data_IF_384012105115
#
_entry.id   IF_384012105115
#
_cell.length_a   1.000
_cell.length_b   1.000
_cell.length_c   1.000
_cell.angle_alpha   90.00
_cell.angle_beta   90.00
_cell.angle_gamma   90.00
#
_symmetry.space_group_name_H-M   'P 1'
#
loop_
_entity.id
_entity.type
_entity.pdbx_description
1 polymer ?
#
# COMPACT_ATOMS: atom_id res chain seq x y z
N UNK A 1 -21.29 -12.21 -29.33
CA UNK A 1 -21.41 -12.15 -28.78
C UNK A 1 -21.16 -13.25 -27.14
N UNK A 2 -19.95 -13.42 -26.64
CA UNK A 2 -19.82 -14.36 -25.96
C UNK A 2 -20.32 -14.46 -24.36
N UNK A 3 -19.94 -14.91 -23.78
CA UNK A 3 -21.55 -15.23 -22.66
C UNK A 3 -20.09 -16.33 -21.64
N UNK A 4 -20.19 -15.57 -20.57
CA UNK A 4 -19.36 -15.99 -19.15
C UNK A 4 -20.39 -15.95 -17.98
N UNK A 5 -20.65 -16.98 -17.50
CA UNK A 5 -21.26 -16.46 -15.73
C UNK A 5 -20.04 -15.50 -14.96
N UNK A 6 -19.44 -15.28 -15.11
CA UNK A 6 -18.31 -14.37 -14.18
C UNK A 6 -17.04 -13.75 -15.01
N UNK A 7 -16.65 -12.82 -15.40
CA UNK A 7 -15.62 -11.64 -15.96
C UNK A 7 -14.94 -11.03 -14.60
N UNK A 8 -14.27 -11.52 -14.67
CA UNK A 8 -12.90 -10.88 -13.45
C UNK A 8 -11.95 -9.86 -14.29
N UNK A 9 -11.77 -8.74 -13.76
CA UNK A 9 -10.87 -8.09 -14.80
C UNK A 9 -10.16 -7.22 -13.57
N UNK A 10 -8.41 -7.53 -14.28
CA UNK A 10 -7.24 -7.76 -13.30
C UNK A 10 -6.66 -9.18 -13.08
N UNK A 11 -5.23 -9.96 -13.20
CA UNK A 11 -4.97 -10.84 -12.88
C UNK A 11 -4.08 -10.25 -11.83
N UNK A 12 -4.20 -9.56 -10.57
CA UNK A 12 -3.36 -9.56 -9.93
C UNK A 12 -4.08 -10.62 -8.26
N UNK A 13 -2.99 -9.90 -7.52
CA UNK A 13 -3.06 -9.91 -6.13
C UNK A 13 -4.65 -10.36 -5.77
N UNK A 14 -5.70 -10.12 -6.27
CA UNK A 14 -6.95 -10.47 -6.28
C UNK A 14 -7.72 -10.99 -7.10
N UNK A 15 -6.91 -11.26 -8.21
CA UNK A 15 -8.31 -11.38 -9.67
C UNK A 15 -7.60 -12.98 -9.73
N UNK A 16 -6.50 -13.24 -9.40
CA UNK A 16 -5.97 -14.40 -9.56
C UNK A 16 -6.83 -15.73 -8.74
N UNK A 17 -6.50 -15.66 -7.09
CA UNK A 17 -7.67 -16.23 -6.18
C UNK A 17 -8.74 -16.42 -6.77
N UNK A 18 -9.15 -15.22 -6.83
CA UNK A 18 -11.16 -15.03 -7.08
C UNK A 18 -11.16 -16.27 -8.78
N UNK A 19 -10.17 -16.08 -9.53
CA UNK A 19 -10.53 -16.90 -10.82
C UNK A 19 -10.23 -18.28 -10.27
N UNK A 20 -9.31 -18.39 -9.78
CA UNK A 20 -8.92 -20.03 -9.08
C UNK A 20 -10.43 -20.94 -8.41
N UNK A 21 -10.84 -20.28 -7.51
CA UNK A 21 -12.18 -20.54 -6.94
C UNK A 21 -13.21 -20.21 -7.66
N UNK A 22 -13.74 -19.80 -8.25
CA UNK A 22 -14.73 -19.52 -9.60
C UNK A 22 -14.74 -20.55 -10.67
N UNK A 23 -13.43 -20.92 -10.98
CA UNK A 23 -13.66 -21.52 -12.18
C UNK A 23 -13.59 -23.47 -11.30
N UNK A 24 -13.47 -23.26 -10.13
CA UNK A 24 -13.54 -24.32 -9.77
C UNK A 24 -14.91 -25.38 -9.23
N UNK A 25 -16.18 -24.12 -9.05
CA UNK A 25 -16.97 -24.28 -8.91
C UNK A 25 -17.66 -24.72 -9.75
N UNK A 26 -17.12 -24.56 -11.30
CA UNK A 26 -17.45 -24.80 -12.58
C UNK A 26 -18.52 -23.90 -13.28
N UNK A 27 -18.14 -23.18 -12.76
CA UNK A 27 -19.03 -21.50 -13.53
C UNK A 27 -18.14 -21.56 -14.58
N UNK A 28 -18.27 -20.53 -16.05
CA UNK A 28 -17.70 -20.30 -16.57
C UNK A 28 -16.96 -19.06 -16.70
N UNK A 29 -15.45 -18.63 -16.84
CA UNK A 29 -14.64 -17.61 -16.29
C UNK A 29 -14.14 -16.94 -17.57
N UNK A 30 -14.36 -16.24 -17.12
CA UNK A 30 -13.25 -14.91 -18.33
C UNK A 30 -12.56 -14.39 -17.15
N UNK A 31 -11.12 -14.19 -17.49
CA UNK A 31 -10.10 -13.15 -16.94
C UNK A 31 -9.21 -12.19 -17.58
N UNK A 32 -9.60 -11.19 -17.76
CA UNK A 32 -8.53 -10.21 -18.90
C UNK A 32 -7.59 -9.22 -17.68
N UNK A 33 -6.94 -9.06 -18.71
CA UNK A 33 -5.61 -8.54 -17.83
C UNK A 33 -4.72 -7.52 -19.04
N UNK A 34 -4.95 -6.49 -18.65
CA UNK A 34 -4.56 -5.32 -19.71
C UNK A 34 -2.93 -5.03 -19.70
N UNK A 35 -2.29 -5.88 -18.65
CA UNK A 35 -0.89 -6.21 -19.01
C UNK A 35 -0.17 -7.46 -20.26
N UNK A 36 0.45 -7.30 -20.99
CA UNK A 36 1.63 -9.08 -21.31
C UNK A 36 1.37 -9.87 -20.28
N UNK A 37 1.51 -10.18 -18.48
CA UNK A 37 1.71 -10.47 -17.75
C UNK A 37 0.87 -10.73 -16.51
N UNK A 38 0.48 -11.54 -15.88
CA UNK A 38 -0.42 -11.68 -14.43
C UNK A 38 0.47 -11.32 -13.57
N UNK A 39 -0.17 -11.17 -12.28
CA UNK A 39 0.75 -10.77 -11.24
C UNK A 39 0.69 -9.88 -10.57
N UNK A 40 0.58 -8.69 -11.16
CA UNK A 40 -0.29 -6.54 -10.94
C UNK A 40 0.89 -6.69 -10.12
N UNK A 41 0.76 -6.11 -8.98
CA UNK A 41 1.80 -5.28 -7.70
C UNK A 41 2.90 -6.71 -7.16
N UNK A 42 2.16 -7.72 -7.37
CA UNK A 42 3.67 -8.84 -6.53
C UNK A 42 4.84 -8.63 -7.01
N UNK A 43 5.00 -8.31 -8.14
CA UNK A 43 6.05 -8.19 -8.55
C UNK A 43 7.27 -7.13 -8.00
N UNK A 44 6.69 -6.14 -7.46
CA UNK A 44 6.76 -4.96 -6.83
C UNK A 44 6.95 -5.13 -5.59
N UNK A 45 6.03 -5.73 -4.54
CA UNK A 45 5.49 -5.61 -3.56
C UNK A 45 6.63 -6.68 -2.40
N UNK A 46 7.01 -5.83 -0.94
CA UNK A 46 7.47 -6.36 -0.14
C UNK A 46 6.65 -7.78 0.33
N UNK A 47 5.45 -8.29 -0.28
CA UNK A 47 4.52 -9.76 0.13
C UNK A 47 4.39 -9.47 1.02
N UNK A 48 4.73 -8.64 2.54
CA UNK A 48 3.96 -8.68 3.96
C UNK A 48 2.15 -9.07 4.15
N UNK A 49 2.25 -10.07 4.80
CA UNK A 49 0.68 -10.54 5.23
C UNK A 49 0.64 -10.33 6.30
N UNK A 50 -0.67 -9.94 6.47
CA UNK A 50 -1.28 -10.40 7.87
C UNK A 50 -2.35 -11.30 8.21
N UNK A 51 -2.41 -12.34 9.41
CA UNK A 51 -3.52 -13.24 9.82
C UNK A 51 -3.02 -13.28 11.46
N UNK A 52 -4.41 -13.94 11.57
CA UNK A 52 -4.56 -14.51 13.04
C UNK A 52 -5.10 -15.53 12.94
N UNK A 53 -4.49 -17.02 13.91
CA UNK A 53 -4.80 -18.06 13.69
C UNK A 53 -4.12 -19.07 13.49
N UNK A 54 -2.96 -18.58 12.42
CA UNK A 54 -2.93 -19.58 11.24
C UNK A 54 -2.30 -20.98 12.12
N UNK A 55 -1.92 -22.34 11.49
CA UNK A 55 -1.28 -22.89 12.29
C UNK A 55 0.24 -22.72 12.64
N UNK A 56 1.23 -22.02 11.53
CA UNK A 56 2.28 -21.57 12.25
C UNK A 56 2.32 -20.72 13.36
N UNK A 57 1.27 -20.30 13.84
CA UNK A 57 1.37 -19.02 15.04
C UNK A 57 1.32 -20.15 16.27
N UNK A 58 0.51 -21.33 16.08
CA UNK A 58 0.16 -22.52 17.25
C UNK A 58 1.04 -23.08 17.13
N UNK A 59 1.87 -23.83 15.83
CA UNK A 59 3.18 -24.09 16.33
C UNK A 59 4.62 -23.56 16.69
N UNK A 60 4.51 -21.84 16.69
CA UNK A 60 4.97 -21.51 17.87
C UNK A 60 4.41 -20.91 18.77
N UNK A 61 3.44 -21.34 19.63
CA UNK A 61 2.97 -21.25 20.69
C UNK A 61 2.20 -19.82 21.17
N UNK A 62 1.90 -18.93 20.05
CA UNK A 62 1.13 -18.01 19.62
C UNK A 62 -0.32 -18.12 19.77
N UNK A 63 -1.11 -17.70 20.66
CA UNK A 63 -2.34 -17.40 20.73
C UNK A 63 -3.03 -16.45 20.02
N UNK A 64 -3.84 -16.44 19.21
CA UNK A 64 -4.23 -15.72 18.63
C UNK A 64 -5.65 -15.39 18.09
N UNK A 65 -6.26 -14.13 17.89
CA UNK A 65 -7.66 -14.47 16.81
C UNK A 65 -8.14 -13.41 15.88
N UNK A 66 -9.39 -13.59 15.48
CA UNK A 66 -9.98 -12.55 14.88
C UNK A 66 -9.93 -11.32 15.32
N UNK A 67 -10.58 -11.77 16.36
CA UNK A 67 -11.08 -10.49 17.38
C UNK A 67 -10.22 -9.75 18.00
N UNK A 68 -8.71 -9.99 18.49
CA UNK A 68 -7.68 -10.26 19.15
C UNK A 68 -6.96 -8.94 17.48
N UNK A 69 -6.79 -9.63 16.29
CA UNK A 69 -6.59 -8.80 15.13
C UNK A 69 -7.43 -7.55 14.89
N UNK A 70 -8.82 -7.44 14.92
CA UNK A 70 -9.76 -6.43 14.97
C UNK A 70 -9.29 -5.58 15.88
N UNK A 71 -9.01 -5.88 17.25
CA UNK A 71 -9.02 -4.86 18.23
C UNK A 71 -7.64 -4.10 18.03
N UNK A 72 -6.38 -4.63 17.56
CA UNK A 72 -5.43 -3.89 16.76
C UNK A 72 -5.35 -3.07 15.87
N UNK A 73 -6.31 -3.34 14.71
CA UNK A 73 -6.40 -3.07 13.20
C UNK A 73 -7.42 -1.55 14.14
N UNK A 74 -8.39 -1.62 15.07
CA UNK A 74 -9.05 -0.30 15.70
C UNK A 74 -8.63 0.36 16.11
N UNK A 75 -7.57 -0.04 16.88
CA UNK A 75 -6.33 0.65 17.78
C UNK A 75 -5.54 1.53 16.44
N UNK A 76 -5.38 0.79 15.93
CA UNK A 76 -3.99 1.46 15.55
C UNK A 76 -5.14 2.53 14.12
N UNK A 77 -5.94 2.17 13.36
CA UNK A 77 -6.47 3.25 12.69
C UNK A 77 -7.70 4.04 13.18
N UNK A 78 -7.82 4.14 14.57
CA UNK A 78 -9.15 4.71 15.56
C UNK A 78 -10.40 4.29 15.36
N UNK A 79 -10.29 3.40 14.84
CA UNK A 79 -12.38 2.57 14.37
C UNK A 79 -12.92 2.84 13.02
N UNK A 80 -11.78 3.56 12.11
CA UNK A 80 -12.12 4.13 11.15
C UNK A 80 -12.34 3.31 9.86
N UNK A 81 -11.92 2.13 9.74
CA UNK A 81 -11.88 1.11 9.17
C UNK A 81 -13.30 0.84 8.99
N UNK A 82 -13.46 -0.26 7.47
CA UNK A 82 -14.94 -0.81 7.18
C UNK A 82 -15.27 -2.39 8.05
N UNK A 83 -15.95 -2.12 9.12
CA UNK A 83 -15.54 -2.86 10.30
C UNK A 83 -16.59 -4.03 9.85
N UNK A 84 -17.25 -4.28 8.92
CA UNK A 84 -18.61 -5.09 8.10
C UNK A 84 -17.38 -5.94 7.41
N UNK A 85 -16.45 -5.53 6.55
CA UNK A 85 -15.59 -6.00 5.71
C UNK A 85 -14.52 -6.58 6.13
N UNK A 86 -13.84 -6.23 7.70
CA UNK A 86 -13.02 -6.78 8.21
C UNK A 86 -13.24 -8.07 8.93
N UNK A 87 -14.91 -8.03 9.41
CA UNK A 87 -15.47 -8.99 10.03
C UNK A 87 -16.05 -10.07 9.14
N UNK A 88 -16.00 -9.58 7.89
CA UNK A 88 -15.80 -10.59 6.66
C UNK A 88 -14.16 -11.30 6.34
N UNK A 89 -13.33 -10.03 6.26
CA UNK A 89 -11.77 -11.27 5.58
C UNK A 89 -11.50 -11.63 7.25
N UNK A 90 -10.97 -11.25 8.31
CA UNK A 90 -10.38 -11.43 9.59
C UNK A 90 -10.02 -12.71 9.98
N UNK A 91 -11.52 -13.82 10.07
CA UNK A 91 -11.52 -14.95 10.40
C UNK A 91 -11.31 -15.86 9.78
N UNK A 92 -10.94 -15.10 7.96
CA UNK A 92 -10.03 -16.56 7.19
C UNK A 92 -9.05 -16.25 6.75
N UNK A 93 -8.07 -14.99 7.35
CA UNK A 93 -6.84 -14.88 7.12
C UNK A 93 -5.58 -15.98 7.30
N UNK A 94 -5.96 -16.29 8.80
CA UNK A 94 -5.11 -17.29 9.12
C UNK A 94 -5.24 -18.47 7.99
N UNK A 95 -6.30 -19.16 7.78
CA UNK A 95 -6.30 -20.21 6.67
C UNK A 95 -5.65 -19.91 5.10
N UNK A 96 -5.71 -18.27 4.96
CA UNK A 96 -5.15 -18.04 3.46
C UNK A 96 -3.90 -18.15 3.61
N UNK A 97 -3.08 -17.86 4.84
CA UNK A 97 -1.63 -17.82 5.32
C UNK A 97 -0.98 -19.67 4.92
N UNK A 98 -2.49 -20.63 5.91
CA UNK A 98 -1.97 -21.49 5.67
C UNK A 98 -2.33 -22.66 4.53
N UNK A 99 -3.22 -22.09 3.71
CA UNK A 99 -3.29 -22.45 1.97
C UNK A 99 -1.86 -21.73 1.48
N UNK A 100 -1.69 -20.51 1.50
CA UNK A 100 -0.04 -20.51 0.88
C UNK A 100 0.69 -21.62 1.42
N UNK A 101 1.54 -21.67 2.09
CA UNK A 101 2.25 -22.77 3.00
C UNK A 101 2.30 -24.35 2.38
N UNK A 102 0.41 -24.49 2.18
CA UNK A 102 0.55 -26.05 2.03
C UNK A 102 0.80 -25.96 0.28
N UNK A 103 0.63 -25.07 -0.37
CA UNK A 103 1.33 -24.81 -1.71
C UNK A 103 2.58 -24.24 -2.11
N UNK A 104 3.42 -24.26 -0.99
CA UNK A 104 5.22 -24.80 -1.38
C UNK A 104 5.30 -22.93 -1.03
N UNK A 105 4.34 -22.20 -0.25
CA UNK A 105 4.88 -20.94 0.06
C UNK A 105 6.31 -20.66 1.05
N UNK A 106 7.37 -20.11 0.38
CA UNK A 106 8.60 -20.07 0.53
C UNK A 106 8.25 -18.88 1.84
N UNK A 107 8.22 -19.09 3.12
CA UNK A 107 8.38 -18.41 4.52
C UNK A 107 9.15 -18.10 4.38
N UNK A 108 9.61 -16.52 5.24
CA UNK A 108 10.71 -15.99 5.19
C UNK A 108 11.12 -16.83 7.19
N UNK A 109 11.80 -17.45 7.99
CA UNK A 109 12.36 -18.03 8.71
C UNK A 109 11.88 -17.18 10.58
N UNK A 110 11.90 -15.96 9.96
CA UNK A 110 11.62 -15.20 11.39
C UNK A 110 10.19 -14.90 11.20
N UNK A 111 9.00 -15.47 10.52
CA UNK A 111 8.03 -15.26 10.90
C UNK A 111 6.87 -16.39 11.50
N UNK A 112 6.71 -16.15 12.28
CA UNK A 112 5.42 -14.85 12.50
C UNK A 112 6.24 -13.78 13.26
N UNK A 113 6.43 -12.71 12.50
CA UNK A 113 7.05 -11.50 13.29
C UNK A 113 6.01 -10.55 13.87
N UNK A 114 6.58 -9.59 14.52
CA UNK A 114 6.08 -8.24 15.18
C UNK A 114 7.34 -7.47 13.97
N UNK A 115 6.38 -6.52 13.03
CA UNK A 115 6.93 -5.48 12.09
C UNK A 115 6.86 -4.23 13.08
N UNK A 116 7.71 -3.48 12.99
CA UNK A 116 7.95 -2.01 13.34
C UNK A 116 8.13 -0.71 12.00
N UNK A 117 8.05 -0.90 10.82
CA UNK A 117 7.75 -0.27 9.79
C UNK A 117 6.89 0.46 9.80
N UNK A 118 5.61 0.05 10.08
CA UNK A 118 4.37 0.93 10.16
C UNK A 118 3.85 0.61 11.85
N UNK A 119 3.13 1.29 12.63
CA UNK A 119 2.88 0.80 13.82
C UNK A 119 2.34 -0.74 14.10
N UNK A 120 2.88 -0.72 14.97
CA UNK A 120 3.39 -2.60 15.26
C UNK A 120 1.84 -3.05 15.57
N UNK A 121 1.59 -4.57 15.12
CA UNK A 121 0.87 -5.47 15.81
C UNK A 121 1.15 -5.63 17.16
N UNK A 122 0.24 -6.07 18.26
CA UNK A 122 1.01 -6.88 20.03
C UNK A 122 1.25 -7.77 19.63
N UNK A 123 0.68 -8.74 18.90
CA UNK A 123 1.04 -10.12 18.19
C UNK A 123 1.60 -10.35 17.45
N UNK A 124 2.69 -11.59 17.17
CA UNK A 124 3.28 -12.17 16.08
C UNK A 124 2.73 -12.44 15.35
N UNK A 125 2.13 -11.65 14.47
CA UNK A 125 0.61 -11.91 12.87
C UNK A 125 1.23 -11.34 11.39
N UNK A 126 2.60 -10.79 11.63
CA UNK A 126 3.00 -10.27 10.46
C UNK A 126 3.92 -11.40 9.47
N UNK A 127 3.97 -12.10 8.31
CA UNK A 127 4.29 -12.60 7.35
C UNK A 127 4.62 -12.48 5.86
N UNK A 128 5.95 -12.36 5.54
CA UNK A 128 6.27 -12.72 4.21
C UNK A 128 7.42 -13.65 3.82
N UNK A 129 6.94 -13.47 2.70
CA UNK A 129 8.52 -14.65 2.12
C UNK A 129 9.26 -14.28 1.56
N UNK A 130 10.60 -15.35 1.33
CA UNK A 130 12.47 -15.29 1.08
C UNK A 130 12.74 -13.58 0.13
N UNK A 131 11.45 -13.99 -0.99
CA UNK A 131 11.29 -12.50 -2.29
C UNK A 131 10.26 -11.90 -2.15
N UNK A 132 9.72 -11.47 -0.87
CA UNK A 132 8.45 -11.10 -0.47
C UNK A 132 7.34 -11.01 -1.56
N UNK A 133 6.89 -10.53 -2.39
CA UNK A 133 5.65 -10.44 -3.10
C UNK A 133 5.65 -11.40 -4.47
N UNK A 134 7.43 -11.30 -4.75
CA UNK A 134 6.97 -12.80 -5.95
C UNK A 134 7.11 -14.58 -5.12
N UNK A 135 7.33 -14.06 -3.89
CA UNK A 135 6.91 -15.24 -3.10
C UNK A 135 5.28 -16.18 -3.07
N UNK A 136 4.39 -15.07 -2.96
CA UNK A 136 3.21 -15.10 -3.07
C UNK A 136 3.13 -15.85 -4.73
N UNK A 137 3.82 -15.07 -5.42
CA UNK A 137 3.14 -15.39 -6.89
C UNK A 137 3.64 -16.64 -7.38
N UNK A 138 4.83 -16.73 -6.83
CA UNK A 138 5.79 -18.45 -7.11
C UNK A 138 4.38 -19.37 -6.58
N UNK A 139 3.46 -19.46 -5.87
CA UNK A 139 2.28 -19.62 -5.25
C UNK A 139 0.93 -19.56 -6.45
N UNK A 140 0.74 -18.32 -6.56
CA UNK A 140 -0.14 -18.03 -6.92
C UNK A 140 -0.61 -18.22 -8.26
N UNK A 141 0.49 -17.88 -9.55
CA UNK A 141 0.31 -17.91 -10.50
C UNK A 141 0.04 -19.42 -11.08
N UNK A 142 1.08 -20.46 -10.40
CA UNK A 142 1.20 -21.81 -11.25
C UNK A 142 -0.10 -22.18 -11.10
N UNK A 143 -1.02 -22.14 -9.77
CA UNK A 143 -2.35 -22.50 -9.00
C UNK A 143 -3.53 -21.87 -10.44
N UNK A 144 -3.74 -20.93 -10.68
CA UNK A 144 -3.88 -19.72 -11.57
C UNK A 144 -3.87 -20.22 -12.55
N UNK A 145 -2.88 -20.48 -13.42
CA UNK A 145 -2.19 -21.41 -14.87
C UNK A 145 -3.31 -22.66 -14.94
N UNK A 146 -2.88 -22.96 -14.33
CA UNK A 146 -3.41 -24.67 -13.74
C UNK A 146 -5.68 -24.43 -13.94
N UNK A 147 -6.15 -23.24 -13.48
CA UNK A 147 -7.28 -23.04 -13.50
C UNK A 147 -7.64 -22.64 -14.88
N UNK A 148 -6.75 -21.81 -15.39
CA UNK A 148 -6.63 -21.52 -17.06
C UNK A 148 -6.90 -22.17 -17.79
N UNK A 149 -6.21 -23.73 -17.11
CA UNK A 149 -6.34 -24.79 -18.39
C UNK A 149 -7.76 -25.67 -18.52
N UNK A 150 -8.80 -25.37 -17.78
CA UNK A 150 -10.07 -26.24 -17.58
C UNK A 150 -11.06 -25.11 -18.90
N UNK A 151 -12.02 -26.29 -19.50
CA UNK A 151 -12.79 -26.32 -20.01
C UNK A 151 -13.72 -24.53 -20.10
N UNK A 152 -13.88 -24.34 -18.71
CA UNK A 152 -14.78 -23.44 -18.42
C UNK A 152 -13.90 -22.06 -18.05
N UNK A 153 -12.64 -21.97 -18.65
CA UNK A 153 -12.05 -21.15 -17.87
C UNK A 153 -11.03 -20.35 -19.58
N UNK A 154 -11.13 -18.71 -19.52
CA UNK A 154 -10.55 -18.34 -20.35
C UNK A 154 -9.59 -16.92 -19.58
N UNK A 155 -8.00 -16.91 -20.38
CA UNK A 155 -7.50 -16.17 -20.07
C UNK A 155 -7.37 -14.92 -21.21
N UNK A 156 -7.21 -13.74 -21.62
CA UNK A 156 -6.80 -12.63 -22.13
C UNK A 156 -6.21 -11.67 -21.70
N UNK A 157 -4.64 -11.92 -21.76
CA UNK A 157 -3.64 -10.59 -21.63
C UNK A 157 -3.55 -9.79 -22.77
N UNK A 158 -3.17 -8.57 -22.25
CA UNK A 158 -3.02 -7.48 -23.69
C UNK A 158 -4.16 -6.83 -23.49
N UNK A 159 -5.21 -7.02 -22.59
CA UNK A 159 -6.46 -6.79 -22.99
C UNK A 159 -7.05 -5.88 -22.06
N UNK A 160 -7.91 -4.98 -22.19
CA UNK A 160 -8.43 -3.70 -21.05
C UNK A 160 -9.85 -4.07 -21.28
N UNK A 161 -10.54 -4.14 -20.30
CA UNK A 161 -11.81 -3.37 -19.74
C UNK A 161 -12.28 -2.17 -19.89
N UNK A 162 -12.54 -1.83 -20.66
CA UNK A 162 -12.85 -0.21 -20.65
C UNK A 162 -14.41 0.57 -20.99
N UNK A 163 -15.49 -0.41 -20.21
CA UNK A 163 -16.80 0.32 -19.79
C UNK A 163 -17.40 -1.31 -19.46
N UNK A 164 -18.65 -1.29 -18.49
CA UNK A 164 -19.39 -1.53 -18.17
C UNK A 164 -20.99 -1.44 -19.19
N UNK A 165 -21.48 -2.44 -19.30
CA UNK A 165 -22.71 -2.66 -20.28
C UNK A 165 -23.62 -2.80 -18.88
N UNK A 166 -24.90 -2.11 -19.13
CA UNK A 166 -25.89 -2.00 -17.86
C UNK A 166 -27.40 -1.80 -18.74
N UNK A 167 -28.09 -3.11 -18.90
CA UNK A 167 -29.23 -3.61 -19.55
C UNK A 167 -30.79 -3.54 -18.10
N UNK A 168 -31.66 -2.80 -18.19
CA UNK A 168 -32.58 -2.76 -17.10
C UNK A 168 -31.79 -2.64 -15.44
N UNK A 169 -30.88 -1.38 -15.38
CA UNK A 169 -30.42 -1.36 -13.88
C UNK A 169 -29.32 -2.14 -13.85
N UNK A 170 -28.95 -3.49 -14.10
CA UNK A 170 -27.69 -4.22 -13.98
C UNK A 170 -26.51 -4.31 -14.75
N UNK A 171 -25.61 -4.27 -14.57
CA UNK A 171 -24.36 -4.98 -15.03
C UNK A 171 -24.92 -6.19 -15.88
N UNK A 172 -24.32 -6.40 -17.33
CA UNK A 172 -24.51 -7.77 -17.77
C UNK A 172 -23.30 -7.73 -18.73
N UNK A 173 -22.43 -7.20 -18.84
CA UNK A 173 -21.13 -6.87 -19.65
C UNK A 173 -20.74 -5.78 -19.80
N UNK A 174 -19.01 -6.21 -20.17
CA UNK A 174 -18.22 -5.45 -20.76
C UNK A 174 -17.78 -5.03 -21.89
N UNK A 175 -17.19 -3.90 -22.35
CA UNK A 175 -16.73 -3.40 -23.82
C UNK A 175 -14.97 -3.67 -22.85
N UNK A 176 -14.14 -4.35 -24.13
CA UNK A 176 -12.89 -4.71 -24.12
C UNK A 176 -12.13 -4.81 -25.51
N UNK A 177 -10.82 -3.73 -24.48
CA UNK A 177 -9.65 -3.47 -26.43
C UNK A 177 -8.45 -4.58 -25.87
N UNK A 178 -8.55 -5.16 -26.97
CA UNK A 178 -8.00 -6.63 -26.93
C UNK A 178 -6.58 -6.49 -28.33
N UNK A 179 -5.65 -6.84 -28.18
CA UNK A 179 -4.75 -7.00 -29.41
C UNK A 179 -5.64 -7.19 -30.70
N UNK A 180 -6.63 -8.18 -31.00
CA UNK A 180 -7.44 -7.23 -32.10
C UNK A 180 -8.28 -6.52 -32.28
N UNK A 181 -8.51 -5.44 -31.22
CA UNK A 181 -8.94 -4.63 -31.23
C UNK A 181 -10.56 -4.48 -30.33
N UNK A 182 -11.50 -4.02 -30.38
CA UNK A 182 -13.02 -3.67 -29.55
C UNK A 182 -13.35 -4.69 -29.67
N UNK A 183 -13.96 -5.29 -28.80
CA UNK A 183 -14.94 -6.57 -28.40
C UNK A 183 -15.89 -6.22 -26.98
N UNK A 184 -16.92 -7.23 -27.39
CA UNK A 184 -18.10 -7.12 -25.94
C UNK A 184 -18.34 -8.47 -25.82
N UNK A 185 -18.41 -8.63 -24.32
CA UNK A 185 -18.82 -9.82 -23.59
C UNK A 185 -19.86 -9.77 -23.11
N UNK A 186 -20.90 -10.87 -23.14
CA UNK A 186 -21.70 -11.18 -22.14
C UNK A 186 -21.87 -11.37 -20.31
N UNK A 187 -21.86 -11.19 -19.30
CA UNK A 187 -21.97 -11.62 -17.95
C UNK A 187 -23.16 -11.49 -17.36
N UNK A 188 -22.99 -12.24 -15.90
CA UNK A 188 -24.07 -12.57 -15.06
C UNK A 188 -23.32 -11.75 -13.89
N UNK A 189 -22.05 -11.36 -13.61
CA UNK A 189 -21.51 -10.87 -12.53
C UNK A 189 -19.90 -10.38 -13.45
N UNK A 190 -19.54 -9.49 -13.20
CA UNK A 190 -18.35 -8.66 -12.89
C UNK A 190 -17.51 -8.22 -11.98
N UNK A 191 -16.36 -8.48 -11.83
CA UNK A 191 -15.59 -8.43 -10.84
C UNK A 191 -14.66 -7.22 -11.45
N UNK A 192 -14.27 -6.56 -10.31
CA UNK A 192 -13.33 -5.35 -10.50
C UNK A 192 -11.95 -5.61 -9.70
N UNK A 193 -11.41 -6.38 -10.05
CA UNK A 193 -9.71 -6.48 -9.26
C UNK A 193 -8.83 -5.97 -9.96
N UNK A 194 -9.06 -4.54 -9.98
CA UNK A 194 -7.79 -4.00 -10.98
C UNK A 194 -6.99 -3.22 -10.25
N UNK A 195 -6.78 -3.35 -9.11
CA UNK A 195 -5.66 -2.73 -8.15
C UNK A 195 -6.12 -1.11 -7.94
N UNK A 196 -5.21 -0.21 -7.42
CA UNK A 196 -5.21 1.25 -7.19
C UNK A 196 -4.91 1.91 -8.03
N UNK A 197 -4.19 3.48 -7.86
CA UNK A 197 -4.42 4.18 -8.88
C UNK A 197 -3.30 4.77 -8.56
N UNK A 198 -2.20 3.99 -7.83
CA UNK A 198 -0.59 4.57 -7.48
C UNK A 198 -0.02 5.43 -8.50
N UNK A 199 -0.36 4.84 -9.70
CA UNK A 199 0.57 5.27 -11.09
C UNK A 199 -0.22 6.40 -11.55
N UNK A 200 -1.27 7.36 -11.43
CA UNK A 200 -2.17 8.36 -11.47
C UNK A 200 -2.27 9.35 -10.90
N UNK A 201 -0.93 10.20 -11.07
CA UNK A 201 -1.11 11.55 -10.74
C UNK A 201 -2.16 12.46 -10.09
N UNK A 202 -2.93 12.52 -11.69
CA UNK A 202 -4.44 13.26 -11.82
C UNK A 202 -5.23 12.90 -10.85
N UNK A 203 -5.47 11.29 -11.09
CA UNK A 203 -6.76 10.62 -9.99
C UNK A 203 -6.28 10.54 -8.72
N UNK A 204 -4.68 10.29 -8.59
CA UNK A 204 -4.58 10.85 -6.77
C UNK A 204 -4.53 11.94 -6.62
N UNK A 205 -4.57 13.22 -7.07
CA UNK A 205 -4.73 14.31 -6.49
C UNK A 205 -6.80 14.56 -6.68
N UNK A 206 -7.53 14.21 -7.37
CA UNK A 206 -8.56 13.99 -7.29
C UNK A 206 -9.25 13.62 -6.26
N UNK A 207 -8.69 11.95 -5.57
CA UNK A 207 -9.28 11.39 -4.47
C UNK A 207 -8.78 11.70 -3.20
N UNK A 208 -7.58 12.63 -3.17
CA UNK A 208 -7.19 12.81 -1.78
C UNK A 208 -6.47 14.28 -1.66
N UNK A 209 -7.49 15.26 -1.71
CA UNK A 209 -8.12 16.77 -1.63
C UNK A 209 -6.68 17.80 -2.58
N UNK A 210 -6.16 17.09 -3.63
CA UNK A 210 -5.55 18.02 -4.47
C UNK A 210 -3.92 18.21 -4.02
N UNK A 211 -3.42 16.30 -3.11
CA UNK A 211 -1.70 16.52 -2.47
C UNK A 211 -1.27 15.97 -4.17
N UNK A 212 0.15 16.47 -4.29
CA UNK A 212 1.28 15.58 -5.14
C UNK A 212 1.34 13.86 -4.61
N UNK A 213 1.68 13.08 -5.95
CA UNK A 213 1.50 12.09 -5.49
C UNK A 213 3.27 11.26 -5.47
N UNK A 214 3.61 10.60 -4.42
CA UNK A 214 4.94 10.13 -4.42
C UNK A 214 4.55 8.57 -4.18
N UNK A 215 5.56 7.66 -5.04
CA UNK A 215 4.90 6.60 -5.34
C UNK A 215 5.80 5.57 -5.85
N UNK A 216 5.68 4.40 -4.95
CA UNK A 216 6.40 3.02 -4.81
C UNK A 216 5.40 2.22 -5.92
N UNK A 217 3.89 2.35 -6.74
CA UNK A 217 3.31 1.58 -7.36
C UNK A 217 3.76 1.60 -8.80
N UNK A 218 3.21 0.46 -9.69
CA UNK A 218 3.46 0.22 -11.04
C UNK A 218 2.34 1.45 -11.48
N UNK A 219 3.31 1.67 -12.65
CA UNK A 219 2.78 2.30 -14.19
C UNK A 219 0.80 1.79 -13.97
N UNK A 220 1.10 1.19 -14.30
CA UNK A 220 -0.62 0.12 -14.95
C UNK A 220 -1.66 0.51 -13.65
N UNK A 221 -1.44 0.61 -12.71
CA UNK A 221 -1.84 0.87 -11.30
C UNK A 221 -2.93 2.60 -11.71
N UNK A 222 -3.67 2.34 -12.55
CA UNK A 222 -3.94 3.73 -13.26
C UNK A 222 -5.50 4.01 -12.97
N UNK A 223 -5.80 3.58 -12.08
CA UNK A 223 -7.52 3.66 -11.61
C UNK A 223 -8.13 3.32 -12.19
N UNK A 224 -8.02 2.69 -13.55
CA UNK A 224 -9.37 2.07 -14.63
C UNK A 224 -10.16 1.55 -14.24
N UNK A 225 -10.32 0.87 -13.39
CA UNK A 225 -11.18 0.10 -12.89
C UNK A 225 -12.53 1.38 -11.85
N UNK A 226 -11.76 1.66 -11.36
CA UNK A 226 -12.56 2.86 -10.27
C UNK A 226 -13.72 3.99 -11.20
N UNK A 227 -12.72 4.06 -12.36
CA UNK A 227 -13.34 5.60 -13.17
C UNK A 227 -14.70 4.66 -14.13
N UNK A 228 -14.33 3.53 -14.37
CA UNK A 228 -15.03 2.69 -14.74
C UNK A 228 -16.52 2.32 -14.20
N UNK A 229 -15.89 2.39 -12.56
CA UNK A 229 -16.99 2.06 -11.25
C UNK A 229 -18.04 3.10 -11.43
N UNK A 230 -16.91 4.47 -11.34
CA UNK A 230 -17.80 5.46 -10.81
C UNK A 230 -18.66 5.88 -12.16
N UNK A 231 -18.22 5.56 -13.38
CA UNK A 231 -19.19 5.90 -15.18
C UNK A 231 -20.38 5.07 -14.71
N UNK A 232 -20.55 3.69 -14.05
CA UNK A 232 -21.53 3.19 -13.49
C UNK A 232 -22.50 3.48 -12.31
N UNK A 233 -22.12 4.75 -12.28
CA UNK A 233 -22.69 5.09 -10.79
C UNK A 233 -22.27 4.51 -9.57
N UNK A 234 -21.14 4.10 -9.41
CA UNK A 234 -21.03 3.69 -8.18
C UNK A 234 -20.29 4.80 -6.94
N UNK A 235 -20.45 4.57 -5.34
CA UNK A 235 -20.36 5.36 -4.74
C UNK A 235 -18.36 5.32 -4.44
N UNK A 236 -18.18 6.02 -4.26
CA UNK A 236 -16.29 6.28 -3.46
C UNK A 236 -16.10 6.86 -2.05
N UNK A 237 -15.46 5.84 -1.44
CA UNK A 237 -14.96 6.14 0.26
C UNK A 237 -13.74 6.29 0.14
N UNK A 238 -13.32 6.74 1.07
CA UNK A 238 -12.22 6.81 1.78
C UNK A 238 -10.93 8.24 1.64
N UNK A 239 -11.61 9.11 0.74
CA UNK A 239 -10.70 9.82 0.19
C UNK A 239 -10.29 10.69 1.88
N UNK A 240 -11.14 10.94 2.63
CA UNK A 240 -10.77 11.82 3.68
C UNK A 240 -9.40 11.01 4.83
N UNK A 241 -9.32 9.55 4.65
CA UNK A 241 -8.37 8.53 5.09
C UNK A 241 -6.89 8.72 5.09
N UNK A 242 -6.84 9.43 3.92
CA UNK A 242 -5.10 9.04 3.44
C UNK A 242 -4.43 9.73 4.31
N UNK A 243 -3.39 8.67 4.64
CA UNK A 243 -2.21 8.58 5.59
C UNK A 243 -1.20 8.05 4.68
N UNK A 244 0.21 9.24 4.25
CA UNK A 244 1.58 8.69 3.67
C UNK A 244 2.12 7.44 4.32
N UNK A 245 3.02 6.98 3.74
CA UNK A 245 4.38 6.67 4.35
C UNK A 245 5.16 7.60 4.74
N UNK A 246 6.07 7.35 5.96
CA UNK A 246 6.79 8.58 6.38
C UNK A 246 7.87 9.22 5.38
N UNK A 247 8.38 8.49 4.71
CA UNK A 247 9.25 8.84 3.95
C UNK A 247 10.07 7.82 2.69
N UNK A 248 9.88 8.71 1.52
CA UNK A 248 11.16 8.33 0.36
C UNK A 248 11.75 9.16 -0.09
N UNK A 249 12.75 9.46 -1.08
CA UNK A 249 13.13 9.99 -2.16
C UNK A 249 13.10 9.80 -3.47
N UNK A 250 12.73 10.69 -3.95
CA UNK A 250 11.98 10.48 -5.60
C UNK A 250 13.90 10.02 -5.91
N UNK A 251 13.68 8.97 -7.01
CA UNK A 251 14.69 8.69 -7.84
C UNK A 251 15.07 9.64 -8.44
N UNK A 252 14.51 10.47 -9.32
CA UNK A 252 15.08 11.06 -10.27
C UNK A 252 14.63 12.53 -9.72
N UNK A 253 15.32 13.40 -9.93
CA UNK A 253 15.33 14.84 -9.51
C UNK A 253 13.91 15.77 -10.27
N UNK A 254 12.99 16.20 -9.26
CA UNK A 254 12.06 16.36 -10.35
C UNK A 254 11.21 15.62 -10.45
N UNK A 255 11.08 14.17 -10.74
CA UNK A 255 10.53 12.96 -10.45
C UNK A 255 9.51 12.80 -9.21
N UNK A 256 8.58 11.79 -9.44
CA UNK A 256 7.81 11.32 -8.18
C UNK A 256 7.49 9.62 -7.62
N UNK A 257 8.83 9.04 -8.72
CA UNK A 257 9.26 7.46 -8.05
C UNK A 257 9.61 7.67 -7.35
N UNK A 258 9.47 6.64 -6.21
CA UNK A 258 10.81 5.91 -5.15
C UNK A 258 10.66 4.76 -5.37
N UNK A 259 11.80 4.29 -5.40
CA UNK A 259 12.34 3.27 -5.21
C UNK A 259 12.73 2.36 -3.89
N UNK A 260 11.90 1.68 -3.59
CA UNK A 260 11.76 0.76 -2.20
C UNK A 260 13.35 0.65 -2.01
N UNK A 261 14.07 0.01 -2.41
CA UNK A 261 15.39 -0.27 -1.65
C UNK A 261 16.26 0.58 -1.58
N UNK A 262 15.71 2.35 -2.24
CA UNK A 262 16.53 3.40 -1.86
C UNK A 262 16.02 4.00 -0.78
N UNK A 263 14.84 3.23 0.08
CA UNK A 263 14.54 4.14 1.23
C UNK A 263 15.14 4.37 2.51
N UNK A 264 15.02 5.84 2.93
CA UNK A 264 15.83 6.32 3.96
C UNK A 264 15.08 5.03 5.56
N UNK A 265 16.19 4.88 6.17
CA UNK A 265 15.91 3.92 7.39
C UNK A 265 15.63 5.03 8.72
N UNK A 266 14.11 5.39 8.68
CA UNK A 266 13.93 6.48 9.86
C UNK A 266 13.06 5.92 10.72
N UNK A 267 12.62 4.63 11.08
CA UNK A 267 12.26 3.74 11.96
C UNK A 267 13.10 3.86 13.02
N UNK A 268 12.54 4.25 14.19
CA UNK A 268 13.41 4.45 15.38
C UNK A 268 14.28 3.04 15.96
N UNK A 269 13.23 1.82 15.68
CA UNK A 269 13.06 0.52 16.43
C UNK A 269 14.22 0.19 16.02
N UNK A 270 14.46 0.53 14.40
CA UNK A 270 15.47 -0.12 13.36
C UNK A 270 16.74 0.61 13.67
N UNK A 271 16.40 1.51 13.51
CA UNK A 271 17.70 2.99 13.55
C UNK A 271 17.18 4.04 14.03
N UNK A 272 18.32 4.41 15.38
CA UNK A 272 17.24 5.60 16.24
C UNK A 272 17.92 6.98 15.51
N UNK A 273 17.47 7.52 15.53
CA UNK A 273 17.76 9.03 14.34
C UNK A 273 19.04 10.09 15.21
N UNK A 274 19.71 10.20 14.28
CA UNK A 274 20.71 11.20 14.57
C UNK A 274 20.54 12.32 14.38
N UNK A 275 19.91 12.39 13.17
CA UNK A 275 19.31 13.78 12.34
C UNK A 275 17.96 14.40 12.77
N UNK A 276 17.91 15.83 12.45
CA UNK A 276 17.26 16.40 13.11
C UNK A 276 15.71 16.21 11.59
N UNK A 277 14.66 16.28 11.98
CA UNK A 277 13.66 16.53 11.10
C UNK A 277 12.53 17.66 11.26
N UNK A 278 13.02 18.73 10.29
CA UNK A 278 12.53 19.97 9.88
C UNK A 278 11.48 20.19 8.95
N UNK A 279 10.02 20.69 8.60
CA UNK A 279 9.28 20.95 8.10
C UNK A 279 9.91 22.55 7.11
N UNK A 280 9.50 22.81 6.46
CA UNK A 280 9.94 23.15 4.94
C UNK A 280 10.51 25.09 5.42
N UNK A 281 9.49 25.34 6.71
CA UNK A 281 10.56 26.84 6.94
C UNK A 281 11.30 26.55 8.31
N UNK A 282 12.04 25.29 8.41
CA UNK A 282 13.00 24.92 8.94
C UNK A 282 12.57 24.69 10.61
N UNK A 283 11.14 24.60 11.29
CA UNK A 283 11.07 24.12 12.39
C UNK A 283 10.71 22.76 12.65
N UNK A 284 11.42 22.08 13.88
CA UNK A 284 10.96 21.05 14.16
C UNK A 284 9.63 20.57 14.21
N UNK A 285 9.09 19.90 13.60
CA UNK A 285 7.66 19.34 13.75
C UNK A 285 7.40 17.79 14.03
N UNK A 286 8.46 17.17 14.88
CA UNK A 286 7.91 15.58 15.05
C UNK A 286 8.93 15.52 16.03
N UNK A 287 8.64 14.44 17.32
CA UNK A 287 9.63 13.81 17.91
C UNK A 287 10.33 12.19 17.06
N UNK A 288 11.53 12.60 16.54
CA UNK A 288 12.19 11.66 16.05
C UNK A 288 12.38 10.60 16.25
N UNK A 289 12.39 9.91 17.74
CA UNK A 289 12.65 8.86 18.30
C UNK A 289 11.35 8.48 18.44
N UNK A 290 10.46 9.08 18.72
CA UNK A 290 8.85 8.61 18.85
C UNK A 290 8.78 7.07 18.35
N UNK A 291 8.56 6.10 19.42
CA UNK A 291 8.09 4.93 19.20
C UNK A 291 6.56 4.74 18.64
N UNK A 292 5.74 5.26 17.89
CA UNK A 292 4.92 5.29 17.41
C UNK A 292 5.23 5.87 16.04
N UNK A 293 5.15 4.96 15.25
CA UNK A 293 5.68 5.07 13.95
C UNK A 293 4.20 5.83 13.40
N UNK A 294 2.69 5.69 13.88
CA UNK A 294 1.46 6.69 13.84
C UNK A 294 1.62 8.12 13.55
N UNK A 295 2.01 8.31 14.94
CA UNK A 295 2.20 9.72 15.47
C UNK A 295 3.24 10.57 13.97
N UNK A 296 4.22 9.71 13.66
CA UNK A 296 5.01 10.45 12.78
C UNK A 296 4.77 10.67 11.24
N UNK A 297 3.61 9.49 10.52
CA UNK A 297 2.86 9.33 9.91
C UNK A 297 2.12 10.50 9.46
N UNK A 298 1.39 10.56 10.68
CA UNK A 298 0.32 11.39 10.72
C UNK A 298 0.48 12.84 10.92
N UNK A 299 2.10 13.04 11.45
CA UNK A 299 2.53 14.29 11.34
C UNK A 299 2.82 15.33 9.93
N UNK A 300 3.05 14.70 8.81
CA UNK A 300 3.77 14.40 7.75
C UNK A 300 2.02 15.51 7.32
N UNK A 301 0.70 15.02 8.00
CA UNK A 301 -0.35 15.29 6.75
C UNK A 301 -0.75 17.25 7.16
N UNK A 302 0.27 17.23 8.02
CA UNK A 302 0.23 19.15 8.51
C UNK A 302 1.14 19.86 8.13
N UNK A 303 2.09 19.10 6.83
CA UNK A 303 3.31 19.73 6.03
C UNK A 303 2.62 19.98 4.82
N UNK A 304 3.05 20.96 3.94
CA UNK A 304 2.75 21.11 2.87
C UNK A 304 3.79 20.49 1.64
N UNK A 305 2.97 20.01 0.41
CA UNK A 305 3.24 18.79 0.12
C UNK A 305 4.00 17.39 0.76
N UNK A 306 3.74 17.19 2.32
CA UNK A 306 4.04 16.30 2.76
C UNK A 306 5.66 16.31 3.16
N UNK A 307 5.91 17.73 2.91
CA UNK A 307 7.91 17.53 2.84
C UNK A 307 8.33 17.75 3.83
N UNK A 308 9.31 17.29 3.90
CA UNK A 308 10.48 17.76 5.35
C UNK A 308 12.02 17.80 4.82
N UNK A 309 12.84 18.71 5.52
CA UNK A 309 14.35 18.41 5.26
C UNK A 309 14.60 17.73 6.81
N UNK A 310 15.25 16.29 6.69
CA UNK A 310 16.55 15.51 7.47
C UNK A 310 17.63 16.44 7.17
N UNK A 311 17.99 17.03 8.76
CA UNK A 311 19.22 17.90 8.56
C UNK A 311 20.57 17.23 9.76
N UNK A 312 21.22 17.34 9.29
CA UNK A 312 22.45 16.13 10.49
C UNK A 312 23.86 17.25 9.92
N UNK A 313 25.07 17.01 10.37
CA UNK A 313 26.19 17.50 9.89
C UNK A 313 27.29 16.53 9.45
N UNK A 314 28.60 16.65 8.86
CA UNK A 314 29.47 16.12 8.68
C UNK A 314 30.15 14.72 9.94
N UNK A 315 29.44 15.48 11.03
CA UNK A 315 30.32 14.52 12.13
C UNK A 315 29.30 13.45 12.23
N UNK A 316 28.02 13.67 11.88
CA UNK A 316 26.77 12.70 12.28
C UNK A 316 26.81 11.57 11.02
N UNK A 317 27.39 12.49 9.79
CA UNK A 317 27.14 11.62 8.56
C UNK A 317 28.57 10.14 8.91
N UNK A 318 29.67 10.81 9.64
CA UNK A 318 30.36 9.93 10.02
C UNK A 318 30.15 8.73 10.72
N UNK A 319 29.71 9.29 12.03
CA UNK A 319 29.61 8.30 13.31
C UNK A 319 28.41 7.28 13.25
N UNK A 320 27.13 8.07 12.62
CA UNK A 320 25.98 7.59 12.62
C UNK A 320 26.00 5.84 11.48
N UNK A 321 24.84 5.26 12.19
CA UNK A 321 24.75 4.14 10.99
C UNK A 321 23.87 4.66 9.28
N UNK A 322 24.13 4.03 8.75
CA UNK A 322 23.91 4.72 7.50
C UNK A 322 22.36 4.83 7.50
N UNK A 323 21.46 5.96 6.92
CA UNK A 323 20.79 6.35 6.85
C UNK A 323 19.88 5.84 5.27
N UNK A 324 20.67 5.80 4.74
CA UNK A 324 20.39 5.24 3.12
C UNK A 324 21.30 4.16 2.81
N UNK A 325 20.65 3.14 3.80
CA UNK A 325 21.73 1.91 3.57
C UNK A 325 21.30 1.33 2.06
N UNK A 326 20.49 1.26 1.07
CA UNK A 326 20.65 0.62 -0.19
C UNK A 326 20.91 1.54 -1.22
N UNK A 327 21.78 2.84 -1.04
CA UNK A 327 22.08 3.72 -2.07
C UNK A 327 23.50 3.53 -1.90
N UNK A 328 24.34 3.35 -3.31
CA UNK A 328 25.54 3.22 -3.03
C UNK A 328 26.79 4.61 -2.93
N UNK A 329 27.76 4.29 -2.70
CA UNK A 329 28.54 5.69 -2.50
C UNK A 329 28.15 6.60 -3.78
N UNK A 330 28.53 5.90 -5.24
CA UNK A 330 28.43 6.66 -6.13
C UNK A 330 27.35 7.18 -6.35
N UNK A 331 25.84 6.31 -5.85
CA UNK A 331 24.55 7.45 -5.64
C UNK A 331 24.72 8.37 -5.07
N UNK A 332 25.31 8.09 -4.16
CA UNK A 332 25.15 9.10 -3.17
C UNK A 332 26.17 10.62 -3.30
N UNK A 333 27.46 10.31 -3.66
CA UNK A 333 28.59 11.37 -4.76
C UNK A 333 27.28 12.16 -5.61
N UNK A 334 26.68 11.38 -6.30
CA UNK A 334 26.00 11.91 -7.52
C UNK A 334 24.84 12.90 -7.39
N UNK A 335 23.89 12.20 -6.19
CA UNK A 335 23.00 13.09 -5.38
C UNK A 335 23.43 14.28 -4.91
N UNK A 336 24.36 14.29 -4.01
CA UNK A 336 25.08 15.23 -3.36
C UNK A 336 25.34 16.52 -4.31
N UNK A 337 26.06 16.07 -5.67
CA UNK A 337 26.50 16.86 -6.74
C UNK A 337 25.30 17.73 -7.23
N UNK A 338 24.40 17.19 -7.65
CA UNK A 338 23.36 17.40 -8.97
C UNK A 338 22.29 17.80 -8.12
N UNK A 339 21.48 16.85 -7.21
CA UNK A 339 20.58 16.66 -7.03
C UNK A 339 20.44 18.24 -5.60
N UNK A 340 18.55 19.00 -6.03
CA UNK A 340 18.31 19.99 -5.04
C UNK A 340 17.55 19.47 -3.57
N UNK A 341 17.29 18.05 -4.12
CA UNK A 341 16.74 17.33 -2.35
C UNK A 341 17.85 16.86 -1.42
N UNK A 342 19.65 17.44 -2.06
CA UNK A 342 20.53 16.78 -1.74
C UNK A 342 21.31 17.92 -1.21
N UNK A 343 21.05 18.73 -0.13
CA UNK A 343 22.33 19.93 0.13
C UNK A 343 23.37 20.06 0.77
N UNK A 344 24.63 20.15 0.85
CA UNK A 344 25.71 20.61 1.40
C UNK A 344 25.82 22.12 1.65
N UNK A 345 25.70 22.44 2.96
CA UNK A 345 26.48 24.35 3.09
C UNK A 345 27.50 24.14 4.28
N UNK A 346 27.93 25.33 4.48
CA UNK A 346 29.49 25.57 5.03
C UNK A 346 28.38 26.01 6.80
N UNK A 347 27.56 26.12 6.88
CA UNK A 347 26.94 27.24 7.69
C UNK A 347 25.65 27.19 7.65
N UNK A 348 24.77 27.62 8.70
CA UNK A 348 23.39 27.36 8.67
C UNK A 348 22.95 28.57 7.59
N UNK A 349 23.13 29.82 7.63
CA UNK A 349 22.61 31.23 6.51
C UNK A 349 23.23 30.49 4.87
N UNK A 350 23.79 29.50 4.76
CA UNK A 350 23.88 28.89 3.51
C UNK A 350 22.89 27.99 3.40
N UNK A 351 23.06 26.91 4.52
CA UNK A 351 22.06 25.99 4.47
C UNK A 351 20.74 26.15 4.41
N UNK A 352 19.74 27.69 4.88
CA UNK A 352 18.78 28.39 4.76
C UNK A 352 18.43 29.24 3.58
N UNK A 353 19.43 29.47 2.99
CA UNK A 353 19.21 29.83 1.57
C UNK A 353 18.94 28.64 0.51
N UNK A 354 20.01 27.57 0.35
CA UNK A 354 19.79 26.63 -0.36
C UNK A 354 18.27 26.02 -0.14
N UNK A 355 17.85 25.39 0.81
CA UNK A 355 16.80 24.67 1.46
C UNK A 355 15.55 25.48 1.38
N UNK A 356 15.34 27.39 1.45
CA UNK A 356 14.34 27.81 1.38
C UNK A 356 13.89 27.93 2.79
N UNK A 357 14.12 27.09 3.63
CA UNK A 357 14.24 27.17 5.15
C UNK A 357 14.73 28.97 5.58
N UNK A 358 13.70 29.17 6.75
CA UNK A 358 13.87 30.18 7.80
C UNK A 358 15.29 30.30 8.36
N UNK A 359 16.09 31.18 8.08
CA UNK A 359 17.69 31.15 9.24
C UNK A 359 17.43 31.27 10.72
N UNK A 360 16.08 32.00 11.02
CA UNK A 360 15.90 32.36 12.08
C UNK A 360 15.88 30.94 12.66
N UNK A 361 14.62 30.84 12.67
CA UNK A 361 13.97 29.14 12.71
C UNK A 361 15.00 28.23 12.93
N UNK A 362 15.41 27.93 11.43
CA UNK A 362 16.45 26.87 11.62
C UNK A 362 17.45 26.69 12.95
N UNK A 363 18.03 28.13 12.64
CA UNK A 363 19.21 28.15 13.97
C UNK A 363 18.59 28.03 15.34
N UNK A 364 17.69 28.21 15.12
CA UNK A 364 16.47 28.05 16.78
C UNK A 364 16.44 26.26 17.03
N UNK A 365 15.86 25.75 15.81
CA UNK A 365 15.36 24.13 16.27
C UNK A 365 17.29 23.51 16.14
N UNK A 366 18.15 24.23 15.88
CA UNK A 366 19.78 23.21 15.84
C UNK A 366 20.26 23.73 17.44
N UNK A 367 19.97 24.88 17.63
CA UNK A 367 20.06 25.73 19.11
C UNK A 367 19.64 24.63 20.48
N UNK A 368 18.19 24.72 19.61
CA UNK A 368 17.43 24.12 21.16
C UNK A 368 17.93 22.59 20.78
N UNK A 369 17.65 22.05 20.40
CA UNK A 369 18.73 20.48 20.04
C UNK A 369 20.15 20.53 20.78
N UNK A 370 20.92 21.48 20.42
CA UNK A 370 22.28 20.87 20.75
C UNK A 370 22.46 21.72 22.19
N UNK A 371 21.68 22.23 22.65
CA UNK A 371 21.20 22.52 24.10
C UNK A 371 20.95 21.35 25.60
N UNK A 372 19.97 20.67 24.67
CA UNK A 372 19.58 19.54 25.23
C UNK A 372 20.71 18.43 25.32
N UNK A 373 21.51 18.25 24.26
CA UNK A 373 22.10 17.08 23.98
C UNK A 373 23.46 17.64 25.00
N UNK A 374 23.89 19.40 25.04
CA UNK A 374 25.25 19.51 25.90
C UNK A 374 24.53 19.33 27.70
N UNK A 375 23.54 20.24 27.90
CA UNK A 375 23.20 20.14 29.50
C UNK A 375 22.70 18.40 29.85
N UNK A 376 21.96 17.50 28.58
CA UNK A 376 21.50 16.21 29.19
C UNK A 376 20.63 16.53 29.87
N UNK A 377 19.32 17.23 29.62
CA UNK A 377 18.18 17.96 29.90
C UNK A 377 17.23 17.76 28.81
N UNK A 378 15.63 17.59 28.76
CA UNK A 378 14.91 17.27 28.35
C UNK A 378 15.07 18.52 27.29
N UNK A 379 14.78 17.42 25.92
CA UNK A 379 14.66 17.95 24.37
C UNK A 379 13.09 18.47 24.57
N UNK A 380 12.78 19.70 23.62
CA UNK A 380 11.56 20.37 23.17
C UNK A 380 10.44 19.29 23.17
N UNK A 381 10.69 18.58 22.40
CA UNK A 381 10.14 17.17 21.96
C UNK A 381 9.94 16.21 22.18
N UNK A 382 10.54 15.85 23.20
CA UNK A 382 10.45 15.05 24.38
C UNK A 382 11.39 13.83 23.18
N UNK A 383 12.27 14.54 22.85
CA UNK A 383 13.19 13.18 21.86
C UNK A 383 14.15 12.66 23.29
N UNK A 384 14.40 11.52 23.37
CA UNK A 384 15.16 10.80 24.10
C UNK A 384 16.88 10.35 23.79
N UNK A 385 16.80 10.02 22.44
CA UNK A 385 18.01 9.64 22.09
C UNK A 385 18.87 10.79 21.38
N UNK A 386 19.98 11.44 21.84
CA UNK A 386 20.48 12.56 21.83
C UNK A 386 21.66 12.42 21.97
N UNK A 387 22.31 11.73 20.14
CA UNK A 387 23.68 11.08 20.33
C UNK A 387 24.64 12.30 20.21
N UNK A 388 24.48 13.09 19.27
CA UNK A 388 25.56 14.26 19.15
C UNK A 388 24.59 15.42 18.74
N UNK A 389 25.53 16.73 19.04
CA UNK A 389 25.36 17.95 18.36
C UNK A 389 25.55 18.40 17.08
N UNK A 390 24.64 18.75 16.43
CA UNK A 390 24.73 19.36 14.81
C UNK A 390 25.13 20.90 15.13
N UNK A 391 26.89 20.69 14.76
CA UNK A 391 27.18 22.50 14.50
C UNK A 391 28.03 22.88 13.79
N UNK A 392 28.12 21.58 13.11
CA UNK A 392 28.94 21.93 12.03
C UNK A 392 30.59 21.63 12.41
N UNK A 393 31.67 22.31 11.34
CA UNK A 393 31.26 22.16 9.77
C UNK A 393 30.10 21.02 8.69
N UNK A 394 29.92 21.58 7.87
CA UNK A 394 29.90 20.45 7.14
C UNK A 394 27.96 20.70 7.32
N UNK A 395 26.97 21.26 6.84
CA UNK A 395 25.51 20.88 7.48
C UNK A 395 25.08 20.31 6.21
N UNK A 396 24.09 19.24 6.42
CA UNK A 396 23.78 18.65 5.46
C UNK A 396 22.45 18.46 5.46
N UNK A 397 21.47 18.51 4.49
CA UNK A 397 19.75 18.55 4.05
C UNK A 397 19.62 17.61 3.21
N UNK A 398 18.48 16.52 3.59
CA UNK A 398 18.35 15.92 2.47
C UNK A 398 16.38 15.53 2.27
N UNK A 399 16.37 15.93 1.70
CA UNK A 399 14.41 16.59 1.17
C UNK A 399 13.96 15.32 0.99
N UNK A 400 12.78 15.37 2.35
CA UNK A 400 11.73 13.68 2.13
C UNK A 400 10.66 14.35 2.19
N UNK A 401 9.82 13.15 0.90
CA UNK A 401 8.06 13.42 1.21
C UNK A 401 8.00 12.09 1.67
N UNK A 402 6.74 12.59 1.98
CA UNK A 402 5.14 11.40 2.01
C UNK A 402 5.27 10.58 1.18
N UNK A 403 4.95 9.40 1.34
CA UNK A 403 4.60 8.43 -0.43
C UNK A 403 3.76 7.41 -0.05
N UNK A 404 3.03 6.81 -1.19
CA UNK A 404 2.03 6.40 -1.48
C UNK A 404 2.73 4.90 -1.91
N UNK A 405 2.31 3.82 -0.73
CA UNK A 405 2.29 2.29 -0.89
C UNK A 405 1.21 1.51 -1.57
N UNK A 406 0.00 2.39 -0.59
CA UNK A 406 -1.35 2.05 -1.00
C UNK A 406 -2.14 2.68 -1.92
N UNK A 407 -3.69 3.16 -2.48
CA UNK A 407 -4.30 4.17 -2.76
C UNK A 407 -5.53 4.52 -1.69
N UNK A 408 -5.71 5.33 -0.77
CA UNK A 408 -6.88 5.53 0.47
C UNK A 408 -8.05 4.93 -0.24
N UNK A 409 -8.24 5.63 -1.17
CA UNK A 409 -10.07 5.62 -1.50
C UNK A 409 -10.16 4.62 -2.59
N UNK A 410 -11.18 4.45 -2.83
CA UNK A 410 -11.71 3.23 -4.02
C UNK A 410 -13.24 3.34 -3.68
N UNK A 411 -13.36 2.03 -4.34
CA UNK A 411 -15.39 2.01 -4.86
C UNK A 411 -15.47 1.19 -3.62
N UNK A 412 -16.92 1.78 -3.52
CA UNK A 412 -17.76 1.50 -2.65
C UNK A 412 -18.54 -0.31 -2.09
N UNK A 413 -18.36 -0.49 -1.07
CA UNK A 413 -18.70 -2.20 -1.71
C UNK A 413 -19.54 -2.61 0.09
N UNK A 414 -20.49 -3.19 -0.09
CA UNK A 414 -21.25 -3.83 1.04
C UNK A 414 -20.62 -5.47 1.49
N UNK A 415 -20.69 -6.03 2.63
CA UNK A 415 -19.86 -7.19 3.01
C UNK A 415 -20.15 -8.08 2.04
N UNK A 416 -21.16 -8.37 0.88
CA UNK A 416 -21.20 -8.85 -0.18
C UNK A 416 -19.89 -8.96 -1.42
N UNK A 417 -19.09 -7.21 -1.00
CA UNK A 417 -18.29 -6.98 -1.94
C UNK A 417 -19.37 -6.84 -3.27
N UNK A 418 -20.55 -6.85 -3.19
CA UNK A 418 -21.52 -6.01 -4.28
C UNK A 418 -20.68 -4.47 -4.34
N UNK A 419 -20.98 -3.93 -4.90
CA UNK A 419 -20.74 -2.37 -5.36
C UNK A 419 -21.71 -1.61 -4.75
N UNK A 420 -21.94 -0.63 -4.12
CA UNK A 420 -22.95 0.40 -4.23
C UNK A 420 -22.73 1.86 -4.74
N UNK A 421 -23.52 2.18 -4.89
CA UNK A 421 -23.90 3.45 -5.34
C UNK A 421 -24.08 4.50 -4.25
N UNK A 422 -23.93 5.63 -4.40
CA UNK A 422 -23.52 6.93 -3.64
C UNK A 422 -24.94 6.78 -2.01
N UNK A 423 -25.97 6.29 -2.58
CA UNK A 423 -27.16 6.07 -1.87
C UNK A 423 -27.07 5.02 -1.06
N UNK A 424 -25.64 4.25 -1.23
CA UNK A 424 -26.24 2.49 -0.59
C UNK A 424 -26.64 1.57 -1.21
N UNK A 425 -27.51 1.88 -2.22
CA UNK A 425 -27.68 0.80 -3.37
C UNK A 425 -27.35 -0.18 -3.72
N UNK A 426 -27.81 -1.51 -4.03
CA UNK A 426 -26.44 -2.19 -4.88
C UNK A 426 -26.83 -2.02 -6.11
N UNK A 427 -25.49 -2.20 -6.69
CA UNK A 427 -25.36 -2.38 -8.51
C UNK A 427 -25.06 -3.55 -8.38
N UNK A 428 -26.59 -4.48 -9.32
CA UNK A 428 -26.68 -5.80 -9.45
C UNK A 428 -25.36 -5.96 -9.89
N UNK A 429 -24.82 -7.22 -10.23
CA UNK A 429 -23.92 -7.81 -11.28
C UNK A 429 -22.41 -7.31 -11.19
N UNK A 430 -22.21 -5.89 -10.35
CA UNK A 430 -21.44 -5.45 -10.32
C UNK A 430 -20.58 -5.59 -8.66
N UNK A 431 -19.11 -6.02 -8.59
CA UNK A 431 -18.45 -6.58 -7.63
C UNK A 431 -17.16 -5.54 -7.40
N UNK A 432 -16.42 -5.71 -6.80
CA UNK A 432 -15.00 -4.85 -6.53
C UNK A 432 -14.45 -5.78 -5.21
N UNK A 433 -12.91 -6.10 -5.64
CA UNK A 433 -11.98 -6.47 -4.99
C UNK A 433 -10.72 -5.95 -4.65
N UNK A 434 -9.88 -6.17 -3.57
CA UNK A 434 -8.26 -5.89 -4.01
C UNK A 434 -8.29 -4.08 -3.20
N UNK A 435 -7.11 -3.89 -3.93
CA UNK A 435 -6.54 -2.09 -3.73
C UNK A 435 -7.79 -1.22 -4.54
N UNK A 436 -8.94 -2.28 -5.18
CA UNK A 436 -10.11 -1.43 -5.74
C UNK A 436 -11.05 -0.54 -5.40
N UNK A 437 -11.38 -1.30 -3.81
CA UNK A 437 -12.47 -1.17 -2.85
C UNK A 437 -11.51 0.13 -1.98
N UNK A 438 -10.54 0.86 -2.55
CA UNK A 438 -9.27 1.65 -1.58
C UNK A 438 -8.24 1.03 -0.41
N UNK A 439 -7.25 0.99 -0.08
CA UNK A 439 -6.92 0.42 1.22
C UNK A 439 -7.22 0.95 2.39
N UNK A 440 -7.56 2.48 2.33
CA UNK A 440 -8.64 2.76 3.71
C UNK A 440 -9.79 1.88 3.97
N UNK A 441 -10.16 1.25 2.92
CA UNK A 441 -11.36 0.08 3.64
C UNK A 441 -10.99 -0.91 4.89
N UNK A 442 -9.74 -1.15 4.54
CA UNK A 442 -8.90 -1.97 5.41
C UNK A 442 -8.47 -1.39 6.58
N UNK A 443 -7.70 -0.11 6.23
CA UNK A 443 -6.89 0.86 7.36
C UNK A 443 -7.12 1.47 7.55
N UNK A 444 -8.63 2.00 7.26
CA UNK A 444 -9.22 3.47 7.74
C UNK A 444 -7.51 4.58 7.65
N UNK A 445 -7.82 5.47 9.04
CA UNK A 445 -6.59 6.28 8.41
C UNK A 445 -5.46 6.26 9.50
N UNK A 446 -4.83 4.56 9.66
CA UNK A 446 -3.93 4.09 10.02
C UNK A 446 -2.95 3.16 8.59
N UNK A 447 -1.61 3.39 9.43
CA UNK A 447 -0.98 2.00 7.96
C UNK A 447 -1.24 0.69 8.95
N UNK A 448 -2.00 0.07 8.12
CA UNK A 448 -1.84 -1.59 8.78
C UNK A 448 -1.50 -2.49 8.13
N UNK A 449 0.22 -2.93 8.49
CA UNK A 449 0.90 -3.65 7.59
C UNK A 449 0.18 -5.26 7.44
N UNK A 450 0.31 -5.50 6.10
CA UNK A 450 -0.18 -6.84 6.13
C UNK A 450 -1.75 -6.99 5.53
N UNK A 451 -2.36 -5.67 5.51
CA UNK A 451 -3.63 -5.75 5.15
C UNK A 451 -4.10 -5.19 3.92
N UNK A 452 -3.36 -5.12 2.87
CA UNK A 452 -3.55 -5.15 1.49
C UNK A 452 -3.05 -6.79 0.96
N UNK A 453 -2.18 -7.46 0.92
CA UNK A 453 -1.77 -8.58 0.44
C UNK A 453 -2.87 -9.61 0.62
N UNK A 454 -3.19 -9.84 2.28
CA UNK A 454 -3.94 -10.90 2.75
C UNK A 454 -5.97 -10.93 2.44
N UNK A 455 -5.86 -9.40 2.56
CA UNK A 455 -7.19 -9.29 2.32
C UNK A 455 -7.46 -9.69 0.67
N UNK A 456 -6.93 -9.04 -0.20
CA UNK A 456 -6.97 -9.42 -1.55
C UNK A 456 -6.79 -10.73 -1.89
N UNK A 457 -5.86 -11.50 -1.22
CA UNK A 457 -6.04 -13.22 -1.46
C UNK A 457 -7.41 -13.47 -0.93
N UNK A 458 -7.69 -13.19 0.54
CA UNK A 458 -8.73 -14.06 1.00
C UNK A 458 -10.22 -13.70 0.70
N UNK A 459 -10.41 -12.26 0.64
CA UNK A 459 -11.62 -12.19 -0.40
C UNK A 459 -11.30 -11.92 -1.68
N UNK A 460 -10.33 -12.20 -1.95
CA UNK A 460 -10.41 -12.84 -3.95
C UNK A 460 -11.03 -14.44 -3.80
N UNK A 461 -10.49 -14.85 -3.12
CA UNK A 461 -11.00 -17.00 -3.10
C UNK A 461 -12.40 -16.43 -2.69
N UNK A 462 -12.73 -16.07 -1.40
CA UNK A 462 -13.96 -16.36 -1.16
C UNK A 462 -15.46 -15.70 -2.34
N UNK A 463 -14.69 -14.37 -2.89
CA UNK A 463 -15.89 -14.01 -3.12
C UNK A 463 -16.30 -14.59 -4.99
N UNK A 464 -15.05 -15.35 -5.52
CA UNK A 464 -14.41 -16.41 -6.52
C UNK A 464 -15.55 -17.59 -6.43
N UNK A 465 -15.65 -17.66 -5.22
CA UNK A 465 -16.24 -19.43 -4.48
C UNK A 465 -17.56 -18.46 -4.52
N UNK A 466 -18.17 -17.76 -4.10
CA UNK A 466 -19.53 -17.05 -3.61
C UNK A 466 -20.13 -16.79 -4.79
N UNK A 467 -19.88 -16.37 -6.19
CA UNK A 467 -20.51 -16.01 -7.21
C UNK A 467 -19.97 -17.40 -8.15
N UNK A 468 -19.34 -18.32 -8.34
CA UNK A 468 -19.05 -19.55 -8.87
C UNK A 468 -20.57 -20.27 -8.22
N UNK A 469 -20.40 -20.55 -7.10
CA UNK A 469 -21.60 -21.38 -6.75
C UNK A 469 -23.13 -20.69 -6.84
N UNK A 470 -22.67 -19.54 -6.52
CA UNK A 470 -24.17 -18.91 -7.08
C UNK A 470 -25.06 -19.05 -9.13
N UNK A 471 -23.64 -18.78 -9.81
CA UNK A 471 -23.67 -19.00 -10.98
C UNK A 471 -24.56 -20.21 -11.56
N UNK A 472 -23.66 -21.42 -10.67
CA UNK A 472 -24.10 -22.81 -11.04
C UNK A 472 -26.10 -23.26 -10.55
N UNK A 473 -26.58 -22.30 -9.79
CA UNK A 473 -27.58 -22.45 -8.58
C UNK A 473 -28.38 -21.76 -9.70
N UNK A 474 -28.17 -20.69 -10.61
CA UNK A 474 -28.83 -20.28 -11.32
C UNK A 474 -29.43 -21.18 -13.11
N UNK A 475 -28.38 -21.77 -13.09
CA UNK A 475 -27.91 -22.44 -14.37
C UNK A 475 -28.98 -24.15 -14.48
N UNK A 476 -28.84 -24.26 -13.02
CA UNK A 476 -29.95 -25.17 -12.77
C UNK A 476 -31.53 -25.48 -12.49
N UNK A 477 -31.79 -24.00 -12.58
CA UNK A 477 -33.57 -23.48 -13.10
C UNK A 477 -33.72 -23.56 -14.21
#
# INVERSE_FOLDING_TARGET
MERYDIVIVGAGTAGMPCAIEAVATGARVLVVEAEPQVGGTLHVSLGQMSGAGSELQRAHGIADSAEAHLADIERINRGTGRREILEVTLPRQGATIDWLMENGFDMDPACPAILHLHEAYREARTYWGVEGGVSVLKVTRPLFEAAMTRPNAELRLSTRATGLRIEDGRVRGLTLEGPEGASEVRTGAVVLATGGYGGNAKLFARMTGGRALYTAAMPGSDGSGIEMAEAAGAGLRGQDLFLPTYAGIPHEAGGNRIVWRQMPSLTPQVRQPWELHLATDGARFVREDDPSVDNREHALNGLSDMAFWCVFDDAVLAEAPPLLPGWTEEELSEAWARRDDFVSAPDIATLAARTGMDPSILGQSLCTYNRAVADGGPDRMGRTHLPRAIRGPGLRAIRMRGMVLKTPAGIDVDETLTVRRADGTPIEGLHAVGEAIGGSTLSGRGFISGMSVTPALTLGRWLGQRLGVAAMETTAE
#
